data_IF_742679543165
#
_entry.id   IF_742679543165
#
_cell.length_a   1.000
_cell.length_b   1.000
_cell.length_c   1.000
_cell.angle_alpha   90.00
_cell.angle_beta   90.00
_cell.angle_gamma   90.00
#
_symmetry.space_group_name_H-M   'P 1'
#
loop_
_entity.id
_entity.type
_entity.pdbx_description
1 polymer ?
#
# COMPACT_ATOMS: atom_id res chain seq x y z
N UNK A 1 8.48 -15.87 31.58
CA UNK A 1 8.38 -14.80 30.72
C UNK A 1 7.16 -14.34 30.19
N UNK A 2 6.88 -13.03 30.17
CA UNK A 2 5.60 -12.45 30.09
C UNK A 2 5.22 -12.04 29.10
N UNK A 3 4.09 -13.10 28.51
CA UNK A 3 3.15 -13.28 27.49
C UNK A 3 3.03 -11.69 26.76
N UNK A 4 3.64 -11.11 26.48
CA UNK A 4 3.17 -9.60 25.83
C UNK A 4 2.34 -10.25 24.67
N UNK A 5 1.42 -10.03 24.70
CA UNK A 5 0.19 -9.96 23.54
C UNK A 5 1.02 -8.79 22.37
N UNK A 6 1.52 -9.33 21.03
CA UNK A 6 2.28 -8.62 20.29
C UNK A 6 0.82 -7.95 19.67
N UNK A 7 0.82 -6.61 19.24
CA UNK A 7 -0.28 -6.27 18.14
C UNK A 7 -0.37 -7.17 16.87
N UNK A 8 -0.78 -6.66 16.16
CA UNK A 8 -0.87 -6.94 14.57
C UNK A 8 -0.37 -5.94 13.77
N UNK A 9 -0.06 -6.29 12.09
CA UNK A 9 0.11 -5.51 11.47
C UNK A 9 -0.65 -5.91 9.99
N UNK A 10 -1.58 -4.46 9.85
CA UNK A 10 -2.59 -4.34 8.78
C UNK A 10 -1.71 -3.26 7.56
N UNK A 11 -2.11 -4.38 6.14
CA UNK A 11 -1.52 -3.36 5.19
C UNK A 11 -2.59 -3.41 4.57
N UNK A 12 -3.36 -2.22 4.06
CA UNK A 12 -4.42 -1.65 3.76
C UNK A 12 -4.48 -0.35 2.42
N UNK A 13 -4.84 -0.98 1.43
CA UNK A 13 -4.57 0.10 0.27
C UNK A 13 -5.74 1.16 0.52
N UNK A 14 -5.56 1.88 0.12
CA UNK A 14 -6.24 3.57 0.05
C UNK A 14 -6.53 3.70 -1.05
N UNK A 15 -6.46 2.92 -2.25
CA UNK A 15 -7.32 3.35 -3.33
C UNK A 15 -6.25 4.80 -4.31
N UNK A 16 -6.73 5.03 -5.21
CA UNK A 16 -6.32 5.97 -6.22
C UNK A 16 -5.80 7.09 -5.77
N UNK A 17 -7.19 7.82 -4.54
CA UNK A 17 -6.67 9.13 -4.44
C UNK A 17 -8.06 9.72 -3.71
N UNK A 18 -9.29 9.21 -4.59
CA UNK A 18 -10.73 9.48 -4.06
C UNK A 18 -10.83 8.78 -2.70
N UNK A 19 -10.95 9.48 -1.84
CA UNK A 19 -11.18 8.80 -0.34
C UNK A 19 -12.58 7.52 -0.78
N UNK A 20 -13.45 8.11 -1.23
CA UNK A 20 -14.75 7.01 -1.52
C UNK A 20 -14.66 5.54 -2.21
N UNK A 21 -13.46 6.27 -2.97
CA UNK A 21 -12.63 4.36 -3.55
C UNK A 21 -11.71 3.17 -2.27
N UNK A 22 -11.35 3.97 -0.71
CA UNK A 22 -11.48 3.08 0.12
C UNK A 22 -12.51 1.94 -0.13
N UNK A 23 -12.02 0.55 0.35
CA UNK A 23 -12.67 -0.36 0.67
C UNK A 23 -13.16 -0.06 2.17
N UNK A 24 -14.24 -0.86 2.33
CA UNK A 24 -15.32 -0.73 3.61
C UNK A 24 -14.46 -1.81 4.54
N UNK A 25 -13.61 -2.63 4.26
CA UNK A 25 -12.59 -3.12 5.01
C UNK A 25 -11.25 -2.87 5.44
N UNK A 26 -10.92 -1.59 4.35
CA UNK A 26 -9.97 -0.70 5.01
C UNK A 26 -10.38 -0.02 5.77
N UNK A 27 -11.81 0.98 5.71
CA UNK A 27 -12.04 1.91 6.27
C UNK A 27 -12.85 0.94 8.62
N UNK A 28 -12.56 0.01 8.30
CA UNK A 28 -12.76 -0.86 9.22
C UNK A 28 -11.35 -0.67 10.40
N UNK A 29 -10.43 -1.23 9.49
CA UNK A 29 -9.08 -1.52 9.65
C UNK A 29 -8.83 -0.20 10.24
N UNK A 30 -8.71 0.90 9.96
CA UNK A 30 -8.34 2.05 10.37
C UNK A 30 -8.44 2.64 10.97
N UNK A 31 -10.13 2.45 11.46
CA UNK A 31 -11.01 2.91 12.81
C UNK A 31 -10.77 2.46 14.10
N UNK A 32 -9.75 0.65 13.11
CA UNK A 32 -9.54 -0.14 15.04
C UNK A 32 -7.88 0.82 15.31
N UNK A 33 -7.16 1.24 14.64
CA UNK A 33 -5.64 0.88 14.51
C UNK A 33 -4.97 1.82 15.79
N UNK A 34 -4.49 1.53 16.61
CA UNK A 34 -3.07 2.00 17.68
C UNK A 34 -2.39 3.40 16.58
N UNK A 35 -1.78 2.44 15.54
CA UNK A 35 -0.86 3.32 14.87
C UNK A 35 -1.23 3.28 13.34
N UNK A 36 -1.29 4.61 12.46
CA UNK A 36 -1.18 4.44 11.01
C UNK A 36 0.13 4.77 10.12
N UNK A 37 0.54 4.23 9.94
CA UNK A 37 1.83 4.68 8.88
C UNK A 37 1.18 4.61 7.42
N UNK A 38 1.50 6.11 6.84
CA UNK A 38 1.40 5.74 5.89
C UNK A 38 2.46 7.30 4.85
N UNK A 39 2.11 7.27 3.61
CA UNK A 39 2.98 7.90 2.70
C UNK A 39 2.31 9.08 2.14
N UNK A 40 3.00 9.46 0.83
CA UNK A 40 3.02 10.74 0.80
C UNK A 40 1.31 10.18 -0.67
N UNK A 41 1.39 8.95 -0.83
CA UNK A 41 0.10 8.43 -2.19
C UNK A 41 -0.92 8.81 -1.91
N UNK A 42 -1.35 8.44 -0.48
CA UNK A 42 -2.23 8.60 0.27
C UNK A 42 -3.26 9.94 0.37
N UNK A 43 -4.62 9.62 0.12
CA UNK A 43 -5.48 11.61 0.28
C UNK A 43 -5.31 11.13 2.01
N UNK A 44 -5.17 12.45 2.59
CA UNK A 44 -4.85 12.52 3.96
C UNK A 44 -5.94 12.43 4.81
N UNK A 45 -7.37 12.98 4.11
CA UNK A 45 -8.75 13.10 4.35
C UNK A 45 -9.06 11.78 5.40
N UNK A 46 -8.11 10.38 4.74
CA UNK A 46 -8.68 9.32 5.47
C UNK A 46 -8.23 9.18 6.80
N UNK A 47 -6.97 10.10 7.54
CA UNK A 47 -6.78 9.69 8.55
C UNK A 47 -7.56 10.27 9.75
N UNK A 48 -8.71 10.79 8.94
CA UNK A 48 -9.31 11.64 10.14
C UNK A 48 -11.00 10.50 10.59
N UNK A 49 -10.99 9.47 9.29
CA UNK A 49 -11.57 8.35 10.20
C UNK A 49 -11.22 7.76 11.34
N UNK A 50 -9.80 7.93 11.73
CA UNK A 50 -9.14 7.70 13.39
C UNK A 50 -8.39 8.71 14.07
N UNK A 51 -9.46 9.92 14.95
CA UNK A 51 -8.55 11.24 15.28
C UNK A 51 -7.89 10.75 16.40
N UNK A 52 -7.77 9.42 16.94
CA UNK A 52 -7.11 8.94 18.42
C UNK A 52 -6.00 8.70 17.98
N UNK A 53 -5.76 7.45 16.62
CA UNK A 53 -4.43 7.42 16.33
C UNK A 53 -3.25 7.46 16.26
N UNK A 54 -2.24 7.04 16.42
CA UNK A 54 -0.92 7.75 16.19
C UNK A 54 -0.56 7.90 14.73
N UNK A 55 -0.49 8.93 14.19
CA UNK A 55 0.01 8.69 12.41
C UNK A 55 0.77 9.17 12.67
N UNK A 56 1.63 8.73 11.57
CA UNK A 56 3.31 8.42 11.56
C UNK A 56 3.43 8.60 9.94
N UNK A 57 4.06 9.85 9.52
CA UNK A 57 4.67 9.53 8.28
C UNK A 57 5.47 9.04 7.71
N UNK A 58 5.86 8.08 6.70
CA UNK A 58 6.98 7.05 6.13
C UNK A 58 7.67 7.44 4.33
N UNK A 59 6.71 8.65 4.27
CA UNK A 59 6.85 8.77 2.87
C UNK A 59 8.07 9.84 2.33
N UNK A 60 8.44 9.89 1.12
CA UNK A 60 9.81 10.69 0.88
C UNK A 60 8.91 11.90 0.74
N UNK A 61 9.32 13.24 0.98
CA UNK A 61 8.86 14.39 0.73
C UNK A 61 10.37 14.88 0.77
N UNK A 62 10.56 16.21 -0.57
CA UNK A 62 11.45 16.65 -1.17
C UNK A 62 12.09 17.76 0.22
N UNK A 63 13.58 17.36 0.25
CA UNK A 63 13.67 18.15 1.42
C UNK A 63 13.95 17.65 2.82
N UNK A 64 13.66 16.14 2.95
CA UNK A 64 13.20 15.67 4.25
C UNK A 64 13.88 14.09 4.01
N UNK A 65 14.74 13.48 5.32
CA UNK A 65 15.72 12.61 5.09
C UNK A 65 14.51 11.59 5.00
N UNK A 66 14.15 11.46 4.07
CA UNK A 66 13.70 9.61 3.54
C UNK A 66 14.28 8.57 4.27
N UNK A 67 13.10 8.00 5.29
CA UNK A 67 13.01 6.77 5.99
C UNK A 67 13.79 5.51 4.47
N UNK A 68 14.47 4.85 4.61
CA UNK A 68 14.73 4.30 3.93
C UNK A 68 13.91 2.59 4.14
N UNK A 69 13.59 1.31 3.04
CA UNK A 69 12.50 0.96 3.78
C UNK A 69 12.85 -0.22 4.91
N UNK A 70 14.40 -0.09 5.07
CA UNK A 70 14.35 -1.06 6.23
C UNK A 70 13.98 -0.39 7.27
N UNK A 71 14.21 0.73 7.59
CA UNK A 71 13.78 1.93 8.62
C UNK A 71 12.39 1.87 9.21
N UNK A 72 11.58 1.85 7.75
CA UNK A 72 10.12 1.20 8.14
C UNK A 72 9.52 -0.41 8.47
N UNK A 73 10.16 -1.07 7.73
CA UNK A 73 10.30 -2.25 8.50
C UNK A 73 10.49 -2.51 10.04
N UNK A 74 11.51 -2.00 10.46
CA UNK A 74 12.00 -2.22 11.79
C UNK A 74 10.88 -0.91 12.36
N UNK A 75 10.37 -0.04 12.02
CA UNK A 75 9.13 0.37 12.92
C UNK A 75 7.91 -0.25 12.86
N UNK A 76 7.78 -1.09 11.95
CA UNK A 76 6.37 -1.71 11.67
C UNK A 76 6.93 -2.27 13.33
N UNK A 77 7.87 -3.71 13.30
CA UNK A 77 7.77 -4.41 14.02
C UNK A 77 7.91 -3.67 15.22
N UNK A 78 8.88 -2.84 15.66
CA UNK A 78 8.84 -2.26 16.68
C UNK A 78 7.58 -1.80 17.38
N UNK A 79 6.24 -1.15 16.63
CA UNK A 79 4.84 -0.46 17.02
C UNK A 79 4.25 -2.50 17.62
N UNK A 80 4.37 -3.06 16.65
CA UNK A 80 3.81 -4.81 16.83
C UNK A 80 4.04 -4.99 18.10
N UNK A 81 5.29 -5.31 18.45
CA UNK A 81 5.73 -6.02 19.75
C UNK A 81 5.67 -5.43 20.75
N UNK A 82 5.29 -4.01 20.94
CA UNK A 82 4.42 -3.17 22.04
C UNK A 82 3.28 -3.26 22.23
N UNK A 83 2.43 -4.34 21.25
CA UNK A 83 1.28 -4.79 21.20
C UNK A 83 0.38 -3.69 20.68
N UNK A 84 0.84 -2.45 19.90
CA UNK A 84 -0.06 -2.32 18.81
C UNK A 84 -0.75 -2.11 17.97
N UNK A 85 -1.88 -2.39 17.50
CA UNK A 85 -1.99 -2.67 16.43
C UNK A 85 -1.69 -1.71 15.46
N UNK A 86 -1.01 -1.82 14.51
CA UNK A 86 -0.65 -1.33 13.25
C UNK A 86 -0.95 -1.57 12.17
N UNK A 87 -1.75 -0.29 11.19
CA UNK A 87 -1.96 -0.27 10.27
C UNK A 87 -1.03 0.59 8.73
N UNK A 88 -0.23 -0.45 8.14
CA UNK A 88 0.25 -0.30 6.98
C UNK A 88 -0.75 0.95 5.99
N UNK A 89 -0.61 1.98 5.76
CA UNK A 89 -1.74 2.44 4.48
C UNK A 89 -0.84 2.94 3.32
N UNK A 90 -0.99 2.61 2.51
CA UNK A 90 -0.49 2.74 1.18
C UNK A 90 -1.36 2.86 -0.29
N UNK A 91 -1.03 3.80 -0.87
CA UNK A 91 -1.92 4.40 -2.03
C UNK A 91 -1.90 2.92 -3.22
N UNK A 92 -2.83 3.24 -3.79
CA UNK A 92 -3.85 2.03 -4.50
C UNK A 92 -3.96 0.44 -4.02
N UNK A 93 -3.05 -0.39 -4.68
CA UNK A 93 -3.41 -1.90 -3.79
C UNK A 93 -2.09 -1.96 -3.20
N UNK A 94 -1.67 -2.41 -2.01
CA UNK A 94 -0.81 -2.99 -1.21
C UNK A 94 0.43 -3.98 -2.57
N UNK A 95 -0.49 -4.85 -3.06
CA UNK A 95 0.38 -5.90 -3.83
C UNK A 95 0.96 -5.28 -5.14
N UNK A 96 0.15 -4.01 -5.57
CA UNK A 96 0.81 -4.30 -6.85
C UNK A 96 1.72 -2.65 -6.97
N UNK A 97 3.11 -2.92 -7.02
CA UNK A 97 4.38 -2.23 -6.78
C UNK A 97 4.65 -1.13 -5.84
N UNK A 98 4.05 -2.07 -4.50
CA UNK A 98 3.65 -1.34 -3.64
C UNK A 98 4.59 -1.65 -2.36
N UNK A 99 5.81 -2.94 -2.50
CA UNK A 99 6.71 -3.08 -1.61
C UNK A 99 6.17 -3.80 -0.51
N UNK A 100 4.88 -4.22 -0.58
CA UNK A 100 4.18 -5.22 0.77
C UNK A 100 4.56 -6.62 0.97
N UNK A 101 5.33 -7.06 0.35
CA UNK A 101 6.46 -8.47 0.56
C UNK A 101 7.23 -8.57 1.27
N UNK A 102 7.84 -7.14 1.34
CA UNK A 102 9.01 -6.73 2.17
C UNK A 102 8.60 -6.29 3.79
N UNK A 103 7.59 -5.76 3.87
CA UNK A 103 6.96 -5.50 5.14
C UNK A 103 6.43 -6.97 5.90
N UNK A 104 5.54 -7.24 4.70
CA UNK A 104 5.37 -8.66 5.95
C UNK A 104 6.04 -9.70 6.04
N UNK A 105 7.05 -9.90 4.90
CA UNK A 105 8.09 -10.92 5.01
C UNK A 105 8.57 -11.04 6.45
N UNK A 106 9.07 -9.30 7.29
CA UNK A 106 9.92 -8.52 8.53
C UNK A 106 9.14 -9.02 9.27
N UNK A 107 7.42 -8.64 9.24
CA UNK A 107 6.65 -8.68 10.30
C UNK A 107 6.64 -10.55 10.56
N UNK A 108 6.01 -11.27 9.69
CA UNK A 108 5.86 -12.86 9.91
C UNK A 108 6.94 -13.00 10.49
N UNK A 109 8.45 -12.79 10.02
CA UNK A 109 9.87 -13.37 10.77
C UNK A 109 10.22 -13.35 12.69
N UNK A 110 9.28 -11.44 12.51
CA UNK A 110 8.96 -11.13 14.08
C UNK A 110 7.92 -12.29 14.54
N UNK A 111 7.10 -13.02 14.09
CA UNK A 111 5.81 -13.89 14.64
C UNK A 111 4.91 -12.88 14.99
N UNK A 112 4.67 -12.15 14.00
CA UNK A 112 3.66 -10.84 14.40
C UNK A 112 2.49 -11.54 13.39
N UNK A 113 0.77 -11.49 13.67
CA UNK A 113 -0.26 -11.79 12.62
C UNK A 113 -0.01 -10.68 11.43
N UNK A 114 -0.09 -10.83 10.36
CA UNK A 114 -0.29 -10.12 9.68
C UNK A 114 -1.83 -10.28 8.68
N UNK A 115 -2.31 -9.10 7.99
CA UNK A 115 -3.37 -8.87 6.96
C UNK A 115 -2.90 -8.33 6.15
N UNK A 116 -3.41 -8.64 4.85
CA UNK A 116 -3.44 -7.34 3.84
C UNK A 116 -4.86 -7.18 3.38
N UNK A 117 -5.46 -5.97 3.60
CA UNK A 117 -6.58 -5.48 2.67
C UNK A 117 -6.75 -4.57 1.67
N UNK A 118 -6.70 -5.79 0.38
CA UNK A 118 -6.86 -4.94 -0.94
C UNK A 118 -7.46 -3.57 -1.35
N UNK A 119 -6.44 -2.93 -2.22
CA UNK A 119 -7.60 -1.32 -2.56
C UNK A 119 -7.44 -1.33 -3.71
N UNK A 120 -8.43 -0.15 -4.68
CA UNK A 120 -8.41 0.19 -6.24
C UNK A 120 -7.05 0.29 -6.52
N UNK A 121 -6.41 -0.77 -7.05
CA UNK A 121 -5.12 0.20 -7.95
C UNK A 121 -5.58 1.34 -9.04
N UNK A 122 -4.17 2.15 -8.91
CA UNK A 122 -4.02 3.11 -9.68
C UNK A 122 -4.85 3.54 -11.32
N UNK A 123 -4.35 1.90 -12.16
CA UNK A 123 -4.82 1.60 -13.48
C UNK A 123 -6.34 1.54 -13.48
N UNK A 124 -6.84 0.58 -12.49
CA UNK A 124 -8.37 0.70 -12.68
C UNK A 124 -8.87 1.97 -11.84
N UNK A 125 -8.64 2.42 -10.96
CA UNK A 125 -9.12 3.56 -10.72
C UNK A 125 -9.29 4.78 -11.66
N UNK A 126 -7.95 5.20 -12.68
CA UNK A 126 -7.68 6.21 -13.33
C UNK A 126 -8.90 5.65 -14.48
N UNK A 127 -8.88 4.33 -15.25
CA UNK A 127 -9.25 4.21 -16.12
C UNK A 127 -11.00 4.24 -15.88
N UNK A 128 -11.11 4.17 -14.83
CA UNK A 128 -12.86 3.63 -14.78
C UNK A 128 -13.07 5.16 -14.17
N UNK A 129 -12.53 6.40 -13.97
CA UNK A 129 -12.57 8.18 -14.24
C UNK A 129 -12.57 8.21 -15.25
N UNK A 130 -11.97 7.95 -16.23
CA UNK A 130 -11.68 8.46 -17.68
C UNK A 130 -12.63 7.77 -18.36
N UNK A 131 -13.66 6.75 -18.06
CA UNK A 131 -14.22 5.94 -19.01
C UNK A 131 -13.33 5.23 -20.32
N UNK A 132 -12.14 4.41 -19.58
CA UNK A 132 -11.21 4.37 -20.61
C UNK A 132 -11.64 2.77 -19.96
N UNK A 133 -12.25 1.74 -21.10
CA UNK A 133 -11.93 0.44 -20.65
C UNK A 133 -10.34 -0.53 -21.39
N UNK A 134 -10.30 -1.02 -19.95
CA UNK A 134 -8.99 -1.74 -20.15
C UNK A 134 -9.15 -3.02 -21.06
N UNK A 135 -10.22 -3.39 -21.16
CA UNK A 135 -10.45 -4.79 -22.02
C UNK A 135 -11.60 -4.41 -22.76
N UNK A 136 -11.45 -4.89 -23.69
CA UNK A 136 -12.85 -5.10 -24.84
C UNK A 136 -13.09 -6.27 -25.66
N UNK A 137 -14.32 -6.58 -25.52
CA UNK A 137 -14.61 -8.19 -26.24
C UNK A 137 -14.26 -8.21 -27.17
N UNK A 138 -13.91 -8.96 -28.23
CA UNK A 138 -13.63 -9.09 -29.22
C UNK A 138 -12.45 -8.09 -29.84
N UNK A 139 -12.21 -7.05 -29.23
CA UNK A 139 -11.13 -5.89 -29.63
C UNK A 139 -9.41 -6.05 -28.93
N UNK A 140 -9.81 -6.44 -27.15
CA UNK A 140 -8.58 -6.26 -26.80
C UNK A 140 -8.73 -7.23 -25.55
N UNK A 141 -8.10 -8.12 -25.38
CA UNK A 141 -8.83 -9.32 -24.87
C UNK A 141 -7.81 -9.29 -23.53
N UNK A 142 -6.92 -8.36 -23.22
CA UNK A 142 -6.21 -8.53 -22.29
C UNK A 142 -5.48 -6.99 -21.96
N UNK A 143 -4.81 -7.13 -21.05
CA UNK A 143 -3.68 -5.64 -20.53
C UNK A 143 -2.59 -5.80 -19.90
N UNK A 144 -1.51 -5.32 -20.27
CA UNK A 144 -0.68 -5.32 -19.11
C UNK A 144 -0.16 -4.08 -18.00
N UNK A 145 0.01 -4.61 -17.31
CA UNK A 145 0.52 -3.88 -16.10
C UNK A 145 1.38 -3.63 -15.75
N UNK A 146 2.62 -2.75 -16.12
CA UNK A 146 4.56 -3.13 -16.31
C UNK A 146 4.46 -1.41 -15.23
N UNK A 147 5.73 -2.19 -14.82
CA UNK A 147 6.53 -0.41 -14.09
C UNK A 147 7.10 0.53 -15.05
N UNK A 148 7.04 1.42 -15.01
CA UNK A 148 8.26 2.10 -16.01
C UNK A 148 9.42 2.38 -15.23
N UNK A 149 9.63 2.33 -14.40
CA UNK A 149 11.00 2.07 -13.26
C UNK A 149 11.36 1.14 -13.20
N UNK A 150 12.49 0.54 -13.47
CA UNK A 150 13.32 -0.88 -12.66
C UNK A 150 13.98 0.36 -10.71
N UNK A 151 14.07 -1.01 -10.61
CA UNK A 151 15.31 -0.47 -8.71
C UNK A 151 16.10 0.52 -9.02
N UNK A 152 16.77 0.42 -10.30
CA UNK A 152 18.34 1.16 -10.46
C UNK A 152 17.68 1.77 -11.58
N UNK A 153 16.54 2.97 -11.23
CA UNK A 153 15.91 3.78 -12.42
C UNK A 153 16.07 3.66 -13.65
N UNK A 154 16.14 2.57 -14.56
CA UNK A 154 16.39 2.46 -15.57
C UNK A 154 14.78 2.32 -16.40
N UNK A 155 14.16 2.48 -17.32
CA UNK A 155 13.44 1.89 -17.89
C UNK A 155 12.98 0.06 -17.97
N UNK A 156 12.21 -0.38 -17.57
CA UNK A 156 11.74 -1.69 -17.52
C UNK A 156 11.65 -2.14 -18.88
N UNK A 157 12.79 -3.32 -19.57
CA UNK A 157 12.35 -4.07 -20.83
C UNK A 157 11.28 -4.48 -21.11
N UNK A 158 10.10 -4.79 -20.18
CA UNK A 158 8.95 -4.91 -20.19
C UNK A 158 8.00 -4.19 -20.95
N UNK A 159 8.38 -3.17 -21.26
CA UNK A 159 7.83 -1.53 -21.69
C UNK A 159 8.24 -2.30 -23.33
N UNK A 160 8.89 -2.23 -23.94
CA UNK A 160 9.33 -2.83 -25.17
C UNK A 160 8.47 -4.47 -25.48
N UNK A 161 8.19 -4.93 -24.66
CA UNK A 161 7.69 -6.05 -24.60
C UNK A 161 6.26 -5.67 -24.98
N UNK A 162 5.67 -5.31 -23.75
CA UNK A 162 4.52 -4.49 -24.20
C UNK A 162 3.98 -3.92 -24.95
N UNK A 163 4.46 -3.34 -25.69
CA UNK A 163 4.58 -2.06 -26.97
C UNK A 163 4.62 -2.90 -28.19
N UNK A 164 5.12 -4.16 -28.08
CA UNK A 164 4.66 -5.27 -29.26
C UNK A 164 3.71 -6.27 -29.02
N UNK A 165 3.02 -6.66 -28.23
CA UNK A 165 1.51 -7.19 -27.97
C UNK A 165 0.06 -6.18 -29.04
N UNK A 166 -0.95 -6.73 -28.61
CA UNK A 166 -1.96 -6.36 -29.23
C UNK A 166 -2.68 -6.15 -28.01
N UNK A 167 -2.48 -6.21 -26.53
CA UNK A 167 -3.44 -6.27 -25.61
C UNK A 167 -3.12 -4.58 -25.60
#
# INVERSE_FOLDING_TARGET
MSKYNKGTVTLVGAGPGDPELLTIKGLKAIEKADVILYDALINPVLLDHNPTAQKIFVGKRRGFLNKKQVEINELIVKLANKGLDVVRLKGGDPLVFGRACEELEIAQKAFISTEIIAGIASYTGIATQHQIPLTKRGEHESFWVVTGHTQNAKLSSDISLAAQSTA
#
